data_IF_421097666928
#
_entry.id   IF_421097666928
#
_cell.length_a   1.000
_cell.length_b   1.000
_cell.length_c   1.000
_cell.angle_alpha   90.00
_cell.angle_beta   90.00
_cell.angle_gamma   90.00
#
_symmetry.space_group_name_H-M   'P 1'
#
loop_
_entity.id
_entity.type
_entity.pdbx_description
1 polymer ?
#
# COMPACT_ATOMS: atom_id res chain seq x y z
N UNK A 1 -17.88 -6.93 0.26
CA UNK A 1 -16.69 -6.42 -0.46
C UNK A 1 -16.35 -5.57 1.95
N UNK A 2 -15.26 -6.48 1.86
CA UNK A 2 -14.76 -6.10 3.26
C UNK A 2 -13.66 -5.53 2.88
N UNK A 3 -13.32 -3.99 3.84
CA UNK A 3 -12.06 -3.20 3.23
C UNK A 3 -11.37 -3.06 4.76
N UNK A 4 -9.95 -3.21 4.49
CA UNK A 4 -9.21 -3.41 5.55
C UNK A 4 -7.95 -2.11 4.96
N UNK A 5 -7.36 -1.29 6.15
CA UNK A 5 -6.77 -0.14 5.98
C UNK A 5 -5.77 -0.15 6.78
N UNK A 6 -4.30 -0.03 5.80
CA UNK A 6 -3.45 0.10 7.20
C UNK A 6 -2.46 1.39 6.86
N UNK A 7 -2.37 2.56 7.45
CA UNK A 7 -1.86 3.50 7.90
C UNK A 7 -0.16 2.86 7.95
N UNK A 8 0.70 3.78 7.35
CA UNK A 8 2.00 3.99 7.81
C UNK A 8 2.57 5.32 7.81
N UNK A 9 2.93 5.92 9.00
CA UNK A 9 2.92 7.49 9.00
C UNK A 9 4.50 7.64 8.40
N UNK A 10 4.49 9.03 7.68
CA UNK A 10 5.60 9.33 6.74
C UNK A 10 6.47 9.27 6.82
N UNK A 11 6.96 9.69 8.88
CA UNK A 11 8.10 9.42 9.21
C UNK A 11 8.75 8.07 9.68
N UNK A 12 7.84 6.80 8.94
CA UNK A 12 8.34 5.65 9.98
C UNK A 12 9.19 5.07 7.81
N UNK A 13 10.79 5.42 8.18
CA UNK A 13 11.60 5.18 6.62
C UNK A 13 12.03 3.72 6.85
N UNK A 14 11.69 2.75 8.10
CA UNK A 14 11.80 1.43 8.17
C UNK A 14 12.20 0.38 7.08
N UNK A 15 11.39 0.49 6.10
CA UNK A 15 11.55 -0.42 4.59
C UNK A 15 11.99 0.95 3.85
N UNK A 16 12.82 1.66 4.06
CA UNK A 16 13.30 2.59 2.82
C UNK A 16 12.52 3.74 2.63
N UNK A 17 13.30 4.34 1.92
CA UNK A 17 12.54 5.91 1.48
C UNK A 17 11.07 5.25 0.03
N UNK A 18 11.36 4.35 -0.32
CA UNK A 18 9.78 4.51 -1.32
C UNK A 18 9.13 3.53 -0.34
N UNK A 19 7.57 4.03 -0.99
CA UNK A 19 6.37 3.14 -0.28
C UNK A 19 6.56 2.09 -1.01
N UNK A 20 6.47 1.13 -1.01
CA UNK A 20 7.18 -0.35 -1.15
C UNK A 20 6.72 -1.41 -0.27
N UNK A 21 5.82 -2.18 -0.50
CA UNK A 21 5.20 -3.54 0.26
C UNK A 21 4.66 -4.35 -0.37
N UNK A 22 5.45 -5.72 0.37
CA UNK A 22 4.87 -6.99 0.10
C UNK A 22 3.56 -7.49 1.15
N UNK A 23 2.80 -7.88 0.43
CA UNK A 23 1.31 -8.13 0.74
C UNK A 23 1.54 -9.41 0.84
N UNK A 24 1.23 -10.17 1.98
CA UNK A 24 0.81 -11.92 2.03
C UNK A 24 -0.12 -11.95 1.96
N UNK A 25 -0.90 -12.66 1.72
CA UNK A 25 -1.98 -13.05 1.99
C UNK A 25 -3.13 -14.35 1.67
N UNK A 26 -3.98 -14.66 2.38
CA UNK A 26 -4.62 -16.21 2.14
C UNK A 26 -6.32 -15.73 1.81
N UNK A 27 -6.52 -16.34 0.80
CA UNK A 27 -7.96 -16.52 0.78
C UNK A 27 -8.22 -17.99 0.66
N UNK A 28 -9.85 -18.69 1.10
CA UNK A 28 -10.87 -19.57 1.22
C UNK A 28 -10.75 -20.02 -0.26
N UNK A 29 -10.33 -21.44 -0.52
CA UNK A 29 -11.13 -21.77 -1.99
C UNK A 29 -12.12 -21.59 -2.56
N UNK A 30 -11.98 -21.20 -3.95
CA UNK A 30 -12.80 -20.52 -5.13
C UNK A 30 -13.12 -19.24 -4.83
N UNK A 31 -12.46 -18.39 -4.00
CA UNK A 31 -12.64 -16.95 -3.55
C UNK A 31 -12.11 -16.21 -4.55
N UNK A 32 -12.02 -14.20 -4.80
CA UNK A 32 -11.68 -13.59 -5.73
C UNK A 32 -10.26 -13.42 -5.16
N UNK A 33 -9.03 -12.86 -5.70
CA UNK A 33 -8.55 -12.66 -5.24
C UNK A 33 -8.28 -10.98 -4.13
N UNK A 34 -8.03 -10.53 -3.41
CA UNK A 34 -8.08 -9.18 -3.09
C UNK A 34 -7.71 -8.43 -3.78
N UNK A 35 -7.89 -7.03 -3.88
CA UNK A 35 -7.63 -6.00 -5.17
C UNK A 35 -6.44 -5.09 -3.56
N UNK A 36 -5.58 -5.06 -4.06
CA UNK A 36 -4.39 -4.39 -3.54
C UNK A 36 -4.05 -2.59 -3.95
N UNK A 37 -4.79 -1.42 -3.47
CA UNK A 37 -3.86 -0.13 -3.78
C UNK A 37 -3.45 0.34 -2.71
N UNK A 38 -2.23 1.46 -2.69
CA UNK A 38 -1.55 2.24 -1.93
C UNK A 38 -1.77 3.51 -2.20
N UNK A 39 -2.34 4.38 -1.33
CA UNK A 39 -1.95 5.51 -1.76
C UNK A 39 -1.14 6.52 -0.67
N UNK A 40 0.07 7.21 -1.33
CA UNK A 40 0.91 8.06 -0.30
C UNK A 40 0.58 9.50 -0.84
N UNK A 41 0.65 10.24 0.83
CA UNK A 41 0.51 11.33 0.72
C UNK A 41 1.65 11.86 1.72
N UNK A 42 2.08 12.88 1.06
CA UNK A 42 3.41 13.70 1.74
C UNK A 42 2.87 15.20 1.57
N UNK A 43 2.78 15.91 2.47
CA UNK A 43 2.47 17.42 3.05
C UNK A 43 3.84 17.72 3.23
N UNK A 44 4.74 17.37 3.82
CA UNK A 44 6.47 18.18 3.97
C UNK A 44 7.06 19.26 2.74
N UNK A 45 7.17 19.96 3.61
CA UNK A 45 7.81 21.69 2.62
C UNK A 45 6.60 21.83 2.17
N UNK A 46 6.65 22.69 0.67
CA UNK A 46 5.94 23.53 0.23
C UNK A 46 4.38 22.85 -0.85
N UNK A 47 5.47 21.80 -0.93
CA UNK A 47 4.61 20.96 -2.45
C UNK A 47 3.78 19.93 -1.75
N UNK A 48 2.99 19.93 -1.31
CA UNK A 48 2.32 18.29 -1.49
C UNK A 48 2.44 17.25 -2.36
N UNK A 49 2.98 15.90 -2.31
CA UNK A 49 3.19 14.71 -2.99
C UNK A 49 2.24 13.73 -2.80
N UNK A 50 1.31 13.49 -3.89
CA UNK A 50 0.66 12.30 -3.99
C UNK A 50 0.62 11.45 -4.81
N UNK A 51 0.47 10.09 -4.73
CA UNK A 51 0.59 8.83 -5.81
C UNK A 51 -0.71 7.77 -5.75
N UNK A 52 -0.71 7.14 -6.55
CA UNK A 52 -1.20 5.78 -6.20
C UNK A 52 -0.23 4.97 -6.72
N UNK A 53 -0.61 3.22 -6.12
CA UNK A 53 -0.11 2.69 -6.86
C UNK A 53 -1.04 0.92 -6.50
N UNK A 54 -1.22 0.64 -8.12
CA UNK A 54 -2.00 -1.12 -7.57
C UNK A 54 -0.98 -1.89 -7.81
N UNK A 55 -1.14 -2.64 -6.93
CA UNK A 55 -0.13 -3.94 -6.42
C UNK A 55 0.03 -4.40 -7.75
N UNK A 56 1.32 -5.58 -8.07
CA UNK A 56 1.40 -5.94 -9.06
C UNK A 56 1.95 -7.88 -8.56
N UNK A 57 1.69 -8.60 -9.31
CA UNK A 57 2.01 -9.90 -8.95
C UNK A 57 3.16 -10.49 -8.84
N UNK A 58 3.83 -10.38 -7.89
CA UNK A 58 5.25 -10.97 -7.56
C UNK A 58 5.17 -12.64 -7.83
N UNK A 59 6.44 -12.73 -8.47
CA UNK A 59 6.85 -14.30 -8.53
C UNK A 59 7.54 -15.30 -7.23
#
# INVERSE_FOLDING_TARGET
>A
METTEIIIDEIDVSGGTGSNFIIEWKIPKDCPEPLFEAVMTSTMGQQGLSFTTQAKRVK
#
